data_IF_747971861774
#
_entry.id   IF_747971861774
#
_cell.length_a   1.000
_cell.length_b   1.000
_cell.length_c   1.000
_cell.angle_alpha   90.00
_cell.angle_beta   90.00
_cell.angle_gamma   90.00
#
_symmetry.space_group_name_H-M   'P 1'
#
loop_
_entity.id
_entity.type
_entity.pdbx_description
1 polymer ?
#
# COMPACT_ATOMS: atom_id res chain seq x y z
N UNK A 1 -20.89 -17.28 1.77
CA UNK A 1 -21.29 -15.90 1.76
C UNK A 1 -20.07 -15.05 2.16
N UNK A 2 -20.45 -13.67 1.70
CA UNK A 2 -19.60 -12.48 2.56
C UNK A 2 -19.09 -12.24 4.08
N UNK A 3 -19.90 -12.54 4.96
CA UNK A 3 -20.33 -13.03 6.10
C UNK A 3 -19.75 -13.76 6.56
N UNK A 4 -19.55 -14.88 5.81
CA UNK A 4 -18.85 -16.25 6.56
C UNK A 4 -17.01 -15.89 6.31
N UNK A 5 -17.10 -15.48 5.43
CA UNK A 5 -15.48 -14.90 5.35
C UNK A 5 -15.30 -13.71 6.20
N UNK A 6 -15.96 -12.68 6.38
CA UNK A 6 -15.63 -11.24 7.42
C UNK A 6 -16.51 -11.17 8.08
N UNK A 7 -16.94 -11.73 8.93
CA UNK A 7 -18.28 -12.01 9.96
C UNK A 7 -19.17 -10.49 10.31
N UNK A 8 -17.84 -9.25 10.61
CA UNK A 8 -18.38 -8.06 11.01
C UNK A 8 -17.57 -6.87 10.57
N UNK A 9 -18.14 -5.53 10.97
CA UNK A 9 -16.81 -4.52 10.40
C UNK A 9 -16.03 -4.17 11.59
N UNK A 10 -15.59 -5.28 12.49
CA UNK A 10 -14.33 -5.40 12.96
C UNK A 10 -13.00 -5.61 11.75
N UNK A 11 -12.22 -5.27 11.04
CA UNK A 11 -12.09 -5.65 10.12
C UNK A 11 -11.39 -4.46 9.64
N UNK A 12 -10.13 -4.87 9.49
CA UNK A 12 -8.73 -3.28 8.61
C UNK A 12 -8.30 -4.20 6.91
N UNK A 13 -8.75 -3.62 6.10
CA UNK A 13 -8.37 -3.99 4.98
C UNK A 13 -7.08 -3.26 4.73
N UNK A 14 -5.92 -3.72 3.60
CA UNK A 14 -5.15 -2.92 3.32
C UNK A 14 -4.36 -3.29 1.70
N UNK A 15 -4.25 -2.53 0.88
CA UNK A 15 -3.99 -3.14 -0.74
C UNK A 15 -2.67 -1.98 -1.04
N UNK A 16 -2.03 -2.68 -1.48
CA UNK A 16 -0.88 -1.48 -2.34
C UNK A 16 -0.77 -1.72 -3.78
N UNK A 17 -0.95 -1.00 -4.85
CA UNK A 17 -0.60 -1.07 -6.00
C UNK A 17 0.88 -1.95 -6.49
N UNK A 18 1.07 -2.62 -7.24
CA UNK A 18 2.59 -3.08 -7.62
C UNK A 18 2.72 -2.61 -8.51
N UNK A 19 1.55 -3.12 -9.92
CA UNK A 19 1.47 -2.65 -11.02
C UNK A 19 0.25 -1.80 -11.06
N UNK A 20 0.14 -1.04 -12.16
CA UNK A 20 -0.74 -0.22 -12.07
C UNK A 20 -1.89 -0.54 -12.86
N UNK A 21 -3.14 -0.56 -12.32
CA UNK A 21 -4.55 -1.27 -12.45
C UNK A 21 -5.94 0.30 -11.57
N UNK A 22 -6.84 -0.18 -11.93
CA UNK A 22 -7.69 0.71 -11.83
C UNK A 22 -8.08 1.25 -10.66
N UNK A 23 -7.61 0.20 -9.69
CA UNK A 23 -8.15 0.67 -8.34
C UNK A 23 -6.63 1.16 -7.90
N UNK A 24 -5.39 1.10 -7.54
CA UNK A 24 -4.57 1.73 -7.36
C UNK A 24 -3.27 1.74 -8.73
N UNK A 25 -2.47 3.24 -8.09
CA UNK A 25 -1.60 2.88 -9.31
C UNK A 25 -0.36 1.95 -8.94
N UNK A 26 0.37 1.64 -9.80
CA UNK A 26 1.49 0.85 -9.47
C UNK A 26 2.78 1.49 -8.63
N UNK A 27 3.62 0.45 -8.31
CA UNK A 27 4.77 1.17 -7.66
C UNK A 27 5.53 2.29 -8.91
N UNK A 28 5.95 3.10 -8.44
CA UNK A 28 6.89 4.05 -9.80
C UNK A 28 8.09 4.08 -9.02
N UNK A 29 9.43 3.94 -10.03
CA UNK A 29 10.75 4.89 -9.50
C UNK A 29 11.29 5.61 -10.33
N UNK A 30 12.05 6.58 -9.49
CA UNK A 30 12.29 7.82 -9.87
C UNK A 30 14.04 8.09 -9.67
N UNK A 31 15.09 7.05 -9.93
CA UNK A 31 16.53 7.15 -9.27
C UNK A 31 16.44 6.65 -8.22
N UNK A 32 16.63 7.02 -7.21
CA UNK A 32 16.34 7.02 -6.00
C UNK A 32 15.14 7.31 -5.17
N UNK A 33 14.01 7.87 -5.64
CA UNK A 33 12.66 7.63 -5.32
C UNK A 33 12.19 6.92 -5.49
N UNK A 34 11.16 6.12 -4.65
CA UNK A 34 9.88 5.05 -5.60
C UNK A 34 8.33 5.67 -4.91
N UNK A 35 7.84 5.42 -5.15
CA UNK A 35 6.40 6.13 -4.76
C UNK A 35 5.24 4.86 -5.22
N UNK A 36 4.06 4.78 -3.95
CA UNK A 36 3.37 3.69 -3.79
C UNK A 36 2.15 4.28 -3.72
N UNK A 37 0.82 3.61 -4.16
CA UNK A 37 -0.45 4.30 -3.13
C UNK A 37 -0.71 2.89 -2.59
N UNK A 38 -1.65 3.11 -1.16
CA UNK A 38 -2.25 2.12 -1.08
C UNK A 38 -3.32 2.44 -0.38
N UNK A 39 -4.62 1.91 -0.85
CA UNK A 39 -5.95 1.37 -0.36
C UNK A 39 -6.17 1.25 1.07
N UNK A 40 -6.38 2.09 2.31
CA UNK A 40 -6.73 1.32 3.71
C UNK A 40 -8.12 1.80 4.15
N UNK A 41 -8.89 0.39 4.69
CA UNK A 41 -10.21 0.58 4.97
C UNK A 41 -10.28 0.20 6.34
N UNK A 42 -11.17 0.92 7.11
CA UNK A 42 -11.19 0.02 8.35
C UNK A 42 -13.15 0.00 8.43
N UNK A 43 -13.86 -0.94 8.37
CA UNK A 43 -14.81 -1.30 8.65
C UNK A 43 -15.27 -0.35 10.03
N UNK A 44 -15.10 -0.62 10.95
CA UNK A 44 -15.79 -0.26 12.21
C UNK A 44 -16.12 1.27 12.23
N UNK A 45 -14.94 2.02 11.72
CA UNK A 45 -15.19 3.67 11.23
C UNK A 45 -15.44 4.30 10.24
N UNK A 46 -15.95 3.52 9.37
CA UNK A 46 -16.36 3.24 8.01
C UNK A 46 -15.13 4.58 7.42
N UNK A 47 -14.13 4.22 7.43
CA UNK A 47 -13.06 5.20 7.08
C UNK A 47 -12.11 4.31 5.78
N UNK A 48 -12.31 5.19 4.38
CA UNK A 48 -11.14 4.88 3.64
C UNK A 48 -10.22 5.92 3.48
N UNK A 49 -8.94 5.48 3.64
CA UNK A 49 -7.85 6.32 2.97
C UNK A 49 -7.45 6.11 2.30
N UNK A 50 -7.24 6.88 1.01
CA UNK A 50 -5.81 6.93 0.02
C UNK A 50 -4.71 6.99 0.26
N UNK A 51 -3.50 6.33 0.18
CA UNK A 51 -2.57 6.94 0.76
C UNK A 51 -1.12 6.72 -0.05
N UNK A 52 -1.12 8.19 -1.14
CA UNK A 52 0.30 7.90 -1.71
C UNK A 52 1.50 8.60 -0.48
N UNK A 53 2.52 7.33 -1.20
CA UNK A 53 3.77 7.69 -0.13
C UNK A 53 4.85 7.62 -1.49
N UNK A 54 6.19 8.49 -0.32
CA UNK A 54 7.34 9.00 -1.34
C UNK A 54 8.56 8.12 -0.27
N UNK A 55 9.62 7.36 -0.93
CA UNK A 55 10.16 6.36 -0.61
C UNK A 55 11.40 6.99 -0.76
N UNK A 56 12.32 7.01 0.04
CA UNK A 56 13.81 7.22 -0.40
C UNK A 56 14.53 5.97 -0.06
N UNK A 57 15.22 5.53 -1.21
CA UNK A 57 15.38 4.32 -1.52
C UNK A 57 16.95 4.39 -0.93
N UNK A 58 17.64 5.27 -1.12
CA UNK A 58 19.00 5.32 -0.01
C UNK A 58 19.06 5.70 1.24
N UNK A 59 17.80 5.93 1.62
CA UNK A 59 17.62 6.11 3.29
C UNK A 59 17.46 4.56 3.98
N UNK A 60 17.17 3.71 3.29
CA UNK A 60 16.67 2.47 3.88
C UNK A 60 17.78 1.49 4.71
N UNK A 61 17.42 0.76 5.00
CA UNK A 61 18.51 -0.33 5.50
C UNK A 61 19.53 -0.54 4.90
N UNK A 62 20.59 -0.87 5.19
CA UNK A 62 21.97 -0.82 4.15
C UNK A 62 21.38 -2.50 3.96
N UNK A 63 21.11 -3.25 4.35
CA UNK A 63 20.92 -5.02 3.90
C UNK A 63 20.12 -5.30 2.68
N UNK A 64 19.39 -3.80 2.65
CA UNK A 64 18.04 -3.61 1.94
C UNK A 64 18.44 -2.91 1.14
N UNK A 65 19.62 -1.94 0.98
CA UNK A 65 20.02 -1.22 -0.62
C UNK A 65 20.56 -2.21 -1.39
N UNK A 66 21.29 -3.55 -1.74
CA UNK A 66 21.79 -4.34 -1.98
C UNK A 66 20.67 -4.75 -3.30
N UNK A 67 19.31 -4.98 -2.87
CA UNK A 67 18.07 -5.72 -3.54
C UNK A 67 17.41 -4.36 -4.25
N UNK A 68 17.24 -3.23 -3.73
CA UNK A 68 16.41 -2.11 -4.19
C UNK A 68 16.86 -0.70 -4.96
N UNK A 69 18.46 -0.53 -4.45
CA UNK A 69 19.34 0.33 -5.54
C UNK A 69 19.73 0.01 -6.90
#
# INVERSE_FOLDING_TARGET
>A
QLDEMARNDNVIFAATGITSGDLLKGITRNGNIATTETLLIRGKSRTIRRIQSIHYLDRKDASLQEYIL
#
